data_IF_669025846116
#
_entry.id   IF_669025846116
#
_cell.length_a   1.000
_cell.length_b   1.000
_cell.length_c   1.000
_cell.angle_alpha   90.00
_cell.angle_beta   90.00
_cell.angle_gamma   90.00
#
_symmetry.space_group_name_H-M   'P 1'
#
loop_
_entity.id
_entity.type
_entity.pdbx_description
1 polymer ?
#
# COMPACT_ATOMS: atom_id res chain seq x y z
N UNK A 1 72.77 23.46 -4.22
CA UNK A 1 72.17 22.61 -3.24
C UNK A 1 70.66 22.39 -3.07
N UNK A 2 69.94 21.33 -3.60
CA UNK A 2 68.32 21.40 -3.45
C UNK A 2 67.71 20.87 -2.53
N UNK A 3 66.81 21.72 -1.86
CA UNK A 3 65.60 20.61 -1.05
C UNK A 3 64.75 21.25 -1.44
N UNK A 4 63.61 21.10 -2.75
CA UNK A 4 62.20 21.36 -2.06
C UNK A 4 61.40 20.31 -1.98
N UNK A 5 61.35 21.28 -0.63
CA UNK A 5 60.23 20.52 0.43
C UNK A 5 58.91 20.21 -0.49
N UNK A 6 58.55 19.39 -1.16
CA UNK A 6 57.39 18.65 -1.96
C UNK A 6 56.47 18.01 -0.85
N UNK A 7 55.57 19.05 -0.30
CA UNK A 7 54.05 18.77 0.47
C UNK A 7 53.31 17.95 -0.06
N UNK A 8 53.69 16.39 0.34
CA UNK A 8 52.85 15.35 -0.30
C UNK A 8 51.77 15.55 0.75
N UNK A 9 50.39 16.45 0.16
CA UNK A 9 49.13 16.16 0.68
C UNK A 9 48.51 14.89 -0.32
N UNK A 10 48.17 14.23 0.50
CA UNK A 10 47.63 12.92 -0.17
C UNK A 10 46.21 13.44 -0.66
N UNK A 11 46.64 12.82 -2.23
CA UNK A 11 45.07 12.69 -2.95
C UNK A 11 44.03 11.95 -2.46
N UNK A 12 42.90 12.20 -1.23
CA UNK A 12 41.75 10.96 -1.16
C UNK A 12 41.06 11.12 -2.50
N UNK A 13 41.40 9.77 -2.99
CA UNK A 13 40.72 9.09 -3.72
C UNK A 13 39.02 9.65 -3.80
N UNK A 14 38.80 10.37 -4.95
CA UNK A 14 37.46 10.97 -5.44
C UNK A 14 36.00 10.01 -4.78
N UNK A 15 36.50 8.26 -5.59
CA UNK A 15 35.86 7.56 -5.31
C UNK A 15 35.01 6.86 -3.55
N UNK A 16 36.39 6.93 -2.81
CA UNK A 16 36.12 6.56 -1.62
C UNK A 16 35.62 7.98 -0.50
N UNK A 17 35.55 9.28 -1.08
CA UNK A 17 34.90 10.30 0.20
C UNK A 17 33.07 9.96 -0.88
N UNK A 18 32.68 10.12 -1.49
CA UNK A 18 31.40 9.28 -2.65
C UNK A 18 30.65 8.04 -1.90
N UNK A 19 31.09 7.02 -1.96
CA UNK A 19 31.02 5.55 -1.17
C UNK A 19 30.88 6.17 0.22
N UNK A 20 31.39 7.07 1.03
CA UNK A 20 31.41 6.92 2.63
C UNK A 20 30.12 7.95 2.96
N UNK A 21 29.77 8.95 1.60
CA UNK A 21 28.50 9.58 1.90
C UNK A 21 27.16 8.89 1.24
N UNK A 22 27.19 7.90 0.53
CA UNK A 22 26.31 6.66 0.17
C UNK A 22 25.87 5.87 1.41
N UNK A 23 27.05 5.24 2.23
CA UNK A 23 26.33 4.41 3.06
C UNK A 23 26.19 5.15 4.33
N UNK A 24 26.09 6.41 4.14
CA UNK A 24 25.83 7.37 5.53
C UNK A 24 24.00 7.77 4.96
N UNK A 25 24.18 8.11 3.69
CA UNK A 25 22.75 8.24 3.03
C UNK A 25 21.92 7.07 3.41
N UNK A 26 22.18 5.78 3.06
CA UNK A 26 21.41 4.55 3.06
C UNK A 26 21.36 4.23 4.45
N UNK A 27 22.07 4.52 5.48
CA UNK A 27 21.72 3.88 6.87
C UNK A 27 20.55 4.96 7.18
N UNK A 28 20.46 6.50 7.09
CA UNK A 28 19.63 7.98 7.64
C UNK A 28 18.41 7.18 6.65
N UNK A 29 18.81 6.46 5.56
CA UNK A 29 17.24 6.22 4.77
C UNK A 29 16.63 5.01 5.33
N UNK A 30 17.42 4.06 5.81
CA UNK A 30 16.76 2.56 6.55
C UNK A 30 16.46 2.67 7.79
N UNK A 31 16.85 4.06 8.42
CA UNK A 31 16.70 4.16 9.63
C UNK A 31 15.38 4.90 9.85
N UNK A 32 15.08 5.73 8.75
CA UNK A 32 13.85 6.78 8.48
C UNK A 32 12.21 5.34 8.13
N UNK A 33 12.89 4.86 6.93
CA UNK A 33 11.72 3.74 6.47
C UNK A 33 11.37 2.43 7.45
N UNK A 34 12.95 2.28 9.37
CA UNK A 34 12.39 1.64 10.22
C UNK A 34 11.05 2.54 11.12
N UNK A 35 11.75 3.98 11.40
CA UNK A 35 10.87 4.58 12.41
C UNK A 35 9.32 4.85 11.83
N UNK A 36 9.41 4.97 10.34
CA UNK A 36 8.13 5.27 9.99
C UNK A 36 7.10 3.73 9.92
N UNK A 37 8.03 2.79 9.41
CA UNK A 37 7.15 1.54 9.50
C UNK A 37 6.51 1.48 10.82
N UNK A 38 7.64 1.58 12.14
CA UNK A 38 7.09 1.67 13.26
C UNK A 38 6.22 2.65 13.74
N UNK A 39 6.11 3.39 13.87
CA UNK A 39 5.06 4.82 14.04
C UNK A 39 3.47 4.41 13.30
N UNK A 40 3.75 3.88 11.81
CA UNK A 40 2.22 3.30 11.34
C UNK A 40 1.86 2.46 11.37
N UNK A 41 2.53 1.10 12.06
CA UNK A 41 2.22 -0.08 12.92
C UNK A 41 2.30 -0.08 14.56
N UNK A 42 2.23 0.89 15.42
CA UNK A 42 1.91 1.43 16.17
C UNK A 42 0.58 1.08 16.57
N UNK A 43 -0.26 1.80 15.74
CA UNK A 43 -1.75 1.53 15.65
C UNK A 43 -2.23 0.86 15.05
N UNK A 44 -1.66 0.27 14.16
CA UNK A 44 -2.27 -0.75 13.23
C UNK A 44 -2.97 -2.35 13.94
N UNK A 45 -3.90 -2.24 13.28
CA UNK A 45 -4.67 -3.49 14.03
C UNK A 45 -5.36 -4.40 12.99
N UNK A 46 -4.83 -5.89 13.38
CA UNK A 46 -5.54 -6.81 12.15
C UNK A 46 -6.86 -6.39 11.91
N UNK A 47 -7.22 -5.88 10.78
CA UNK A 47 -8.37 -5.72 10.43
C UNK A 47 -9.37 -7.15 10.27
N UNK A 48 -10.71 -6.98 10.46
CA UNK A 48 -11.54 -8.58 10.14
C UNK A 48 -11.64 -8.23 9.11
N UNK A 49 -11.59 -9.83 8.31
CA UNK A 49 -12.05 -10.05 7.10
C UNK A 49 -13.85 -9.94 7.03
N UNK A 50 -14.26 -9.35 5.84
CA UNK A 50 -15.49 -9.43 5.86
C UNK A 50 -15.94 -10.97 5.05
N UNK A 51 -17.66 -11.05 5.80
CA UNK A 51 -18.08 -12.51 5.26
C UNK A 51 -18.68 -12.04 4.32
N UNK A 52 -18.77 -13.55 3.25
CA UNK A 52 -19.55 -13.61 2.55
C UNK A 52 -21.58 -13.36 2.63
N UNK A 53 -21.77 -12.42 1.97
CA UNK A 53 -23.00 -11.64 1.82
C UNK A 53 -23.16 -10.72 3.16
N UNK A 54 -22.05 -9.72 3.15
CA UNK A 54 -22.01 -9.09 3.85
C UNK A 54 -22.28 -7.54 3.08
N UNK A 55 -23.15 -6.40 3.80
CA UNK A 55 -22.83 -5.46 2.96
C UNK A 55 -22.48 -4.14 2.86
N UNK A 56 -21.67 -3.80 2.18
CA UNK A 56 -20.61 -3.13 2.33
C UNK A 56 -20.80 -1.50 1.34
N UNK A 57 -20.25 -0.61 1.66
CA UNK A 57 -20.70 0.59 1.45
C UNK A 57 -18.67 0.52 0.04
N UNK A 58 -18.97 1.00 -0.91
CA UNK A 58 -18.15 1.35 -2.10
C UNK A 58 -18.04 2.81 -2.18
N UNK A 59 -17.05 3.33 -2.14
CA UNK A 59 -16.19 4.42 -3.00
C UNK A 59 -16.69 4.51 -4.48
N UNK A 60 -17.56 5.13 -5.05
CA UNK A 60 -17.02 5.58 -6.51
C UNK A 60 -15.94 6.24 -7.18
N UNK A 61 -15.39 5.08 -7.86
CA UNK A 61 -13.71 5.83 -8.57
C UNK A 61 -13.90 7.19 -9.31
N UNK A 62 -15.02 8.11 -9.38
CA UNK A 62 -14.95 8.98 -10.41
C UNK A 62 -15.31 9.94 -9.10
N UNK A 63 -16.50 9.81 -8.30
CA UNK A 63 -17.00 11.02 -7.12
C UNK A 63 -16.25 11.16 -6.38
N UNK A 64 -15.43 9.63 -5.95
CA UNK A 64 -15.11 9.58 -4.34
C UNK A 64 -15.76 9.64 -3.51
N UNK A 65 -17.39 9.55 -3.82
CA UNK A 65 -18.43 9.28 -2.55
C UNK A 65 -19.03 7.54 -2.07
N UNK A 66 -19.09 7.98 -0.69
CA UNK A 66 -19.65 6.51 -0.52
C UNK A 66 -21.03 6.46 -0.67
N UNK A 67 -21.61 5.84 -1.97
CA UNK A 67 -23.27 6.61 -2.16
C UNK A 67 -23.40 5.22 -2.48
N UNK A 68 -22.27 3.85 -3.08
CA UNK A 68 -23.30 2.71 -3.23
C UNK A 68 -22.81 1.85 -2.29
N UNK A 69 -23.94 0.92 -2.40
CA UNK A 69 -23.74 -0.33 -1.51
C UNK A 69 -23.51 -1.47 -2.36
N UNK A 70 -23.20 -2.50 -1.83
CA UNK A 70 -22.36 -3.57 -2.34
C UNK A 70 -22.90 -5.09 -1.62
N UNK A 71 -23.37 -5.89 -2.09
CA UNK A 71 -23.17 -7.17 -1.35
C UNK A 71 -21.48 -8.12 -1.36
N UNK A 72 -21.09 -8.73 -0.76
CA UNK A 72 -19.72 -9.27 -1.02
C UNK A 72 -20.44 -11.15 -1.61
N UNK A 73 -20.08 -11.21 -2.83
CA UNK A 73 -20.04 -12.21 -3.62
C UNK A 73 -18.97 -13.39 -2.49
N UNK A 74 -17.87 -13.21 -3.07
CA UNK A 74 -16.73 -13.78 -2.90
C UNK A 74 -15.37 -13.28 -2.49
N UNK A 75 -15.07 -14.33 -1.86
CA UNK A 75 -13.10 -13.91 -1.34
C UNK A 75 -12.17 -14.23 -1.98
N UNK A 76 -11.00 -13.27 -2.50
CA UNK A 76 -9.78 -13.48 -3.08
C UNK A 76 -8.44 -13.99 -2.03
N UNK A 77 -7.38 -14.19 -2.64
CA UNK A 77 -6.08 -14.40 -2.14
C UNK A 77 -5.96 -13.61 -0.70
N UNK A 78 -5.81 -12.46 -1.19
CA UNK A 78 -5.27 -11.58 -0.35
C UNK A 78 -6.14 -10.28 0.08
N UNK A 79 -7.40 -10.98 0.47
CA UNK A 79 -8.43 -9.47 1.18
C UNK A 79 -9.04 -8.83 -0.34
N UNK A 80 -9.11 -9.40 -1.53
CA UNK A 80 -9.54 -9.00 -2.64
C UNK A 80 -11.00 -9.70 -2.62
N UNK A 81 -12.17 -8.85 -2.49
CA UNK A 81 -13.76 -8.96 -2.13
C UNK A 81 -14.32 -8.72 -3.79
N UNK A 82 -14.49 -9.74 -4.10
CA UNK A 82 -15.87 -9.59 -5.47
C UNK A 82 -17.29 -9.22 -4.72
N UNK A 83 -17.34 -8.11 -5.41
CA UNK A 83 -19.12 -7.08 -4.70
C UNK A 83 -19.70 -7.46 -5.62
N UNK A 84 -20.82 -7.44 -5.52
CA UNK A 84 -22.06 -7.35 -6.85
C UNK A 84 -22.85 -5.96 -5.92
N UNK A 85 -22.68 -4.99 -7.11
CA UNK A 85 -23.62 -3.35 -6.91
C UNK A 85 -25.17 -4.16 -7.19
N UNK A 86 -25.75 -3.34 -6.40
CA UNK A 86 -27.36 -3.58 -6.60
C UNK A 86 -28.02 -2.36 -8.01
N UNK A 87 -26.97 -1.28 -8.24
CA UNK A 87 -27.18 -0.46 -9.49
C UNK A 87 -26.75 -1.49 -10.67
N UNK A 88 -26.22 -2.60 -10.38
CA UNK A 88 -25.73 -3.40 -11.93
C UNK A 88 -26.83 -4.15 -12.03
N UNK A 89 -28.15 -4.11 -11.10
CA UNK A 89 -29.61 -5.06 -11.16
C UNK A 89 -30.58 -3.76 -11.37
N UNK A 90 -30.51 -2.48 -11.78
CA UNK A 90 -31.51 -1.61 -11.95
C UNK A 90 -31.62 -1.63 -13.61
N UNK A 91 -31.37 -2.73 -14.21
CA UNK A 91 -32.19 -2.74 -15.68
C UNK A 91 -32.97 -4.20 -16.51
N UNK A 92 -33.06 -4.94 -15.48
CA UNK A 92 -33.95 -6.18 -15.33
C UNK A 92 -35.16 -6.12 -14.42
N UNK A 93 -36.45 -6.37 -14.53
CA UNK A 93 -36.97 -6.74 -13.60
C UNK A 93 -37.08 -8.05 -12.73
N UNK A 94 -35.96 -8.61 -11.60
CA UNK A 94 -36.32 -9.64 -10.94
C UNK A 94 -37.53 -10.04 -10.89
N UNK A 95 -38.36 -11.17 -11.18
CA UNK A 95 -39.55 -12.13 -11.44
C UNK A 95 -39.67 -11.99 -9.92
N UNK A 96 -40.57 -11.52 -9.32
CA UNK A 96 -40.94 -11.74 -7.45
C UNK A 96 -41.74 -13.25 -7.76
N UNK A 97 -41.12 -14.35 -7.47
CA UNK A 97 -42.19 -15.56 -7.78
C UNK A 97 -40.82 -16.60 -6.43
N UNK A 98 -41.64 -16.58 -5.48
CA UNK A 98 -41.62 -17.64 -4.87
C UNK A 98 -41.08 -19.53 -5.83
N UNK A 99 -40.09 -19.58 -5.63
CA UNK A 99 -39.93 -20.85 -6.30
C UNK A 99 -39.34 -21.93 -4.80
N UNK A 100 -40.49 -22.78 -4.80
CA UNK A 100 -40.50 -23.65 -3.78
C UNK A 100 -39.78 -24.82 -4.39
N UNK A 101 -38.60 -25.09 -4.23
CA UNK A 101 -37.91 -26.24 -3.98
C UNK A 101 -38.65 -27.55 -3.38
N UNK A 102 -38.72 -28.74 -3.96
CA UNK A 102 -39.61 -30.23 -3.91
C UNK A 102 -38.16 -30.88 -3.63
#
# INVERSE_FOLDING_TARGET
>A
MAVQDLRATARVDPTYVWQKKTEDCDRRAAARDKNDKERYDQHARPLPKFSTDQQVRIQDPTTHRWDKVGVVMGLGKSRDYEVRLPSMVEELPIPTTGARWK
#
